data_IF_433006633141
#
_entry.id   IF_433006633141
#
_cell.length_a   1.000
_cell.length_b   1.000
_cell.length_c   1.000
_cell.angle_alpha   90.00
_cell.angle_beta   90.00
_cell.angle_gamma   90.00
#
_symmetry.space_group_name_H-M   'P 1'
#
loop_
_entity.id
_entity.type
_entity.pdbx_description
1 polymer ?
#
# COMPACT_ATOMS: atom_id res chain seq x y z
N UNK A 1 5.03 3.74 -23.96
CA UNK A 1 5.26 2.59 -23.57
C UNK A 1 6.43 3.18 -22.04
N UNK A 2 6.02 3.46 -21.03
CA UNK A 2 6.54 3.79 -19.89
C UNK A 2 7.34 3.21 -18.97
N UNK A 3 6.80 1.60 -18.86
CA UNK A 3 7.46 0.79 -18.06
C UNK A 3 9.01 0.61 -17.92
N UNK A 4 10.13 1.14 -19.09
CA UNK A 4 11.36 0.82 -18.78
C UNK A 4 12.09 1.88 -18.08
N UNK A 5 10.91 3.05 -18.22
CA UNK A 5 11.86 4.71 -17.54
C UNK A 5 11.46 3.97 -16.10
N UNK A 6 9.96 3.54 -15.63
CA UNK A 6 9.68 3.34 -14.34
C UNK A 6 10.29 2.27 -13.68
N UNK A 7 11.02 1.05 -14.40
CA UNK A 7 11.46 0.46 -13.94
C UNK A 7 13.48 0.85 -13.60
N UNK A 8 13.57 1.75 -14.43
CA UNK A 8 15.08 2.53 -13.75
C UNK A 8 14.87 3.11 -12.10
N UNK A 9 13.47 4.20 -12.88
CA UNK A 9 13.19 4.95 -11.74
C UNK A 9 12.62 3.73 -10.25
N UNK A 10 12.35 3.11 -9.94
CA UNK A 10 12.17 2.04 -9.41
C UNK A 10 13.42 1.86 -8.15
N UNK A 11 14.70 1.60 -9.01
CA UNK A 11 15.93 0.78 -8.73
C UNK A 11 16.40 2.62 -8.56
N UNK A 12 16.60 3.27 -9.32
CA UNK A 12 17.12 4.53 -8.51
C UNK A 12 16.65 5.53 -7.89
N UNK A 13 15.10 5.66 -7.08
CA UNK A 13 14.86 5.90 -5.57
C UNK A 13 15.26 5.10 -4.63
N UNK A 14 15.86 4.27 -4.79
CA UNK A 14 16.25 3.22 -3.62
C UNK A 14 17.99 4.37 -3.29
N UNK A 15 19.09 4.66 -4.68
CA UNK A 15 20.28 5.16 -3.17
C UNK A 15 19.56 6.55 -2.86
N UNK A 16 19.64 7.28 -2.01
CA UNK A 16 19.72 8.70 -0.73
C UNK A 16 20.34 9.31 -1.85
N UNK A 17 20.97 9.39 -3.16
CA UNK A 17 21.33 10.41 -3.98
C UNK A 17 20.47 10.54 -5.03
N UNK A 18 19.89 9.56 -5.55
CA UNK A 18 19.18 9.18 -6.19
C UNK A 18 17.87 9.94 -5.90
N UNK A 19 17.22 9.34 -4.51
CA UNK A 19 15.91 10.11 -3.96
C UNK A 19 15.88 11.72 -3.45
N UNK A 20 17.26 12.29 -3.40
CA UNK A 20 17.14 13.52 -2.96
C UNK A 20 17.30 14.17 -4.60
N UNK A 21 17.78 13.76 -5.51
CA UNK A 21 17.79 14.47 -6.31
C UNK A 21 15.96 14.57 -7.53
N UNK A 22 15.57 13.19 -7.11
CA UNK A 22 13.92 13.02 -7.53
C UNK A 22 13.43 14.24 -6.51
N UNK A 23 13.51 14.63 -5.43
CA UNK A 23 12.54 15.99 -4.60
C UNK A 23 13.12 17.09 -4.82
N UNK A 24 14.25 16.92 -5.36
CA UNK A 24 14.82 18.22 -6.11
C UNK A 24 13.58 18.47 -6.85
N UNK A 25 13.99 17.85 -8.02
CA UNK A 25 12.99 17.74 -9.14
C UNK A 25 11.17 18.04 -8.86
N UNK A 26 10.81 17.35 -8.06
CA UNK A 26 9.20 17.73 -7.74
C UNK A 26 9.48 19.08 -7.07
N UNK A 27 10.30 19.36 -6.42
CA UNK A 27 10.30 20.92 -5.59
C UNK A 27 10.66 21.96 -6.26
N UNK A 28 11.07 21.84 -7.41
CA UNK A 28 11.14 22.53 -8.79
C UNK A 28 10.22 23.19 -9.66
N UNK A 29 9.48 22.98 -8.91
CA UNK A 29 7.50 22.69 -10.04
C UNK A 29 7.04 21.67 -10.86
N UNK A 30 7.94 20.99 -11.28
CA UNK A 30 8.25 20.03 -11.80
C UNK A 30 7.64 18.27 -11.32
N UNK A 31 6.48 18.33 -11.06
CA UNK A 31 6.48 16.85 -10.18
C UNK A 31 5.89 16.35 -11.07
N UNK A 32 7.08 15.30 -11.63
CA UNK A 32 7.52 14.32 -12.52
C UNK A 32 6.93 12.95 -12.17
N UNK A 33 7.08 13.36 -10.53
CA UNK A 33 6.61 11.81 -10.23
C UNK A 33 5.36 11.30 -10.27
N UNK A 34 4.39 12.21 -10.13
CA UNK A 34 2.75 12.45 -10.16
C UNK A 34 2.29 12.42 -11.55
N UNK A 35 3.21 13.03 -12.54
CA UNK A 35 2.43 13.24 -13.75
C UNK A 35 3.08 11.91 -14.31
N UNK A 36 4.31 10.92 -13.61
CA UNK A 36 4.03 9.60 -14.60
C UNK A 36 3.33 8.54 -13.82
N UNK A 37 3.02 8.79 -12.36
CA UNK A 37 2.11 8.44 -11.40
C UNK A 37 1.00 8.43 -12.60
N UNK A 38 -0.14 9.17 -12.61
CA UNK A 38 -1.36 9.52 -13.20
C UNK A 38 -1.29 8.90 -14.81
N UNK A 39 -0.29 9.08 -15.26
CA UNK A 39 -0.01 8.29 -16.96
C UNK A 39 0.15 6.96 -16.67
N UNK A 40 0.32 6.28 -16.47
CA UNK A 40 1.09 4.89 -15.22
C UNK A 40 -0.52 4.27 -15.55
N UNK A 41 -1.48 4.92 -14.46
CA UNK A 41 -2.59 4.53 -14.61
C UNK A 41 -3.74 5.13 -15.15
N UNK A 42 -3.44 6.08 -16.20
CA UNK A 42 -4.72 6.37 -16.89
C UNK A 42 -5.33 5.30 -17.99
N UNK A 43 -6.54 5.50 -18.32
CA UNK A 43 -7.32 4.30 -19.49
C UNK A 43 -6.52 5.16 -20.48
N UNK A 44 -6.72 3.75 -21.46
CA UNK A 44 -6.42 1.83 -20.92
C UNK A 44 -5.33 1.63 -19.88
N UNK A 45 -5.49 1.25 -19.25
CA UNK A 45 -4.80 0.41 -18.10
C UNK A 45 -3.70 -0.63 -18.94
N UNK A 46 -2.62 -0.28 -18.36
CA UNK A 46 -1.79 -1.18 -19.05
C UNK A 46 -1.15 -1.91 -17.85
N UNK A 47 -1.24 -3.11 -17.97
CA UNK A 47 -0.80 -4.21 -16.52
C UNK A 47 0.71 -3.93 -16.43
N UNK A 48 1.62 -3.90 -17.12
CA UNK A 48 3.21 -3.39 -16.88
C UNK A 48 3.41 -2.12 -16.21
N UNK A 49 2.94 -1.49 -16.61
CA UNK A 49 2.48 0.23 -16.13
C UNK A 49 2.54 -0.01 -14.67
N UNK A 50 0.99 -0.23 -14.74
CA UNK A 50 0.43 -0.64 -13.14
C UNK A 50 1.64 -1.38 -12.02
N UNK A 51 2.12 -1.99 -12.36
CA UNK A 51 2.77 -3.17 -12.01
C UNK A 51 4.22 -2.07 -11.37
N UNK A 52 4.99 -1.73 -12.55
CA UNK A 52 6.18 -1.03 -12.21
C UNK A 52 6.02 0.39 -11.15
N UNK A 53 5.07 1.28 -11.59
CA UNK A 53 4.78 2.71 -10.94
C UNK A 53 4.08 1.81 -9.51
N UNK A 54 3.65 0.78 -8.90
CA UNK A 54 3.46 0.52 -7.75
C UNK A 54 4.51 0.03 -7.08
N UNK A 55 5.59 -0.60 -7.57
CA UNK A 55 6.77 -0.83 -7.34
C UNK A 55 7.12 0.27 -7.10
N UNK A 56 7.70 1.34 -7.97
CA UNK A 56 8.51 2.80 -7.85
C UNK A 56 7.84 3.35 -6.58
N UNK A 57 6.52 3.54 -6.82
CA UNK A 57 5.72 4.33 -5.21
C UNK A 57 6.27 3.27 -4.17
N UNK A 58 6.62 2.26 -4.09
CA UNK A 58 6.86 1.54 -2.80
C UNK A 58 7.78 1.50 -2.49
N UNK A 59 9.00 1.71 -2.67
CA UNK A 59 10.31 1.74 -2.66
C UNK A 59 10.75 3.39 -2.39
N UNK A 60 9.74 4.42 -2.60
CA UNK A 60 10.21 5.98 -2.03
C UNK A 60 10.00 5.64 -0.56
N UNK A 61 9.57 4.80 0.23
CA UNK A 61 9.37 5.05 1.38
C UNK A 61 10.50 4.48 1.97
N UNK A 62 11.61 3.88 1.33
CA UNK A 62 12.93 3.89 1.60
C UNK A 62 13.72 5.00 1.87
N UNK A 63 13.36 6.04 1.91
CA UNK A 63 13.91 7.33 1.68
C UNK A 63 13.02 8.49 2.25
N UNK A 64 13.76 8.72 3.52
CA UNK A 64 12.45 9.77 4.86
C UNK A 64 12.67 11.49 4.01
N UNK A 65 12.95 11.15 2.47
CA UNK A 65 13.01 12.92 2.09
C UNK A 65 11.96 12.71 1.33
N UNK A 66 11.06 11.81 1.21
CA UNK A 66 9.86 11.83 -0.12
C UNK A 66 8.94 11.24 1.06
N UNK A 67 9.23 10.96 2.08
CA UNK A 67 7.81 10.67 3.19
C UNK A 67 7.01 11.51 3.08
N UNK A 68 7.21 13.29 2.80
CA UNK A 68 5.96 14.11 2.96
C UNK A 68 5.30 14.20 1.22
N UNK A 69 5.83 13.73 0.62
CA UNK A 69 5.71 13.50 -1.07
C UNK A 69 4.22 12.13 -1.04
N UNK A 70 4.99 11.34 -0.35
CA UNK A 70 3.90 9.89 0.07
C UNK A 70 2.63 10.35 0.82
N UNK A 71 2.50 11.24 1.83
CA UNK A 71 2.06 11.29 2.54
C UNK A 71 0.12 12.60 2.11
N UNK A 72 1.32 13.42 1.18
CA UNK A 72 0.55 14.29 0.70
C UNK A 72 -0.31 13.89 -0.59
N UNK A 73 0.15 12.77 -1.09
CA UNK A 73 -0.23 12.20 -2.49
C UNK A 73 -1.29 10.73 -2.12
N UNK A 74 -1.20 10.73 -0.43
CA UNK A 74 -1.54 8.87 0.03
C UNK A 74 -3.09 8.59 -0.68
N UNK A 75 -3.96 9.74 -0.43
CA UNK A 75 -5.54 9.55 -0.93
C UNK A 75 -5.96 9.03 -2.21
N UNK A 76 -4.89 10.11 -3.45
CA UNK A 76 -4.91 10.23 -4.96
C UNK A 76 -4.63 8.69 -5.31
N UNK A 77 -3.30 8.07 -4.68
CA UNK A 77 -2.23 7.22 -5.10
C UNK A 77 -3.07 5.84 -4.64
N UNK A 78 -3.99 5.36 -3.22
CA UNK A 78 -4.76 4.31 -3.04
C UNK A 78 -5.67 4.48 -3.81
N UNK A 79 -6.48 5.49 -4.26
CA UNK A 79 -8.23 5.64 -4.57
C UNK A 79 -7.62 5.17 -6.26
N UNK A 80 -6.71 5.46 -7.06
CA UNK A 80 -6.06 5.62 -8.46
C UNK A 80 -5.44 3.98 -8.57
N UNK A 81 -5.21 3.48 -7.55
CA UNK A 81 -4.89 1.58 -7.36
C UNK A 81 -5.75 1.13 -7.06
N UNK A 82 -6.51 1.09 -6.23
CA UNK A 82 -7.85 0.65 -6.37
C UNK A 82 -8.65 0.65 -7.36
N UNK A 83 -9.35 1.44 -8.07
CA UNK A 83 -9.65 1.78 -9.41
C UNK A 83 -9.03 0.72 -10.47
N UNK A 84 -7.63 0.29 -10.46
CA UNK A 84 -6.80 -0.13 -11.50
C UNK A 84 -6.39 -1.90 -11.10
N UNK A 85 -7.33 -2.07 -9.97
CA UNK A 85 -7.68 -4.07 -9.51
C UNK A 85 -8.01 -4.83 -10.42
N UNK A 86 -8.97 -4.38 -11.23
CA UNK A 86 -9.56 -5.55 -12.28
C UNK A 86 -8.53 -5.73 -13.28
N UNK A 87 -6.82 -4.50 -13.29
CA UNK A 87 -6.24 -5.03 -14.30
C UNK A 87 -4.99 -5.82 -13.69
N UNK A 88 -5.21 -5.74 -12.11
CA UNK A 88 -3.76 -6.57 -11.56
C UNK A 88 -3.31 -8.05 -12.22
N UNK A 89 -2.41 -8.03 -11.69
CA UNK A 89 -1.80 -9.67 -12.03
C UNK A 89 -1.52 -9.75 -10.50
N UNK A 90 -1.09 -11.31 -10.39
CA UNK A 90 -0.64 -11.85 -9.23
C UNK A 90 0.91 -11.01 -8.16
N UNK A 91 1.44 -9.88 -9.02
CA UNK A 91 2.66 -9.56 -8.74
C UNK A 91 2.02 -8.14 -8.65
N UNK A 92 0.90 -7.41 -8.99
CA UNK A 92 0.55 -5.90 -8.74
C UNK A 92 -0.58 -6.28 -7.39
N UNK A 93 -1.32 -7.46 -7.28
CA UNK A 93 -1.86 -7.03 -5.76
C UNK A 93 -0.47 -7.25 -4.99
N UNK A 94 0.40 -8.27 -4.71
CA UNK A 94 1.73 -8.50 -3.62
C UNK A 94 1.71 -7.23 -3.45
N UNK A 95 2.76 -6.27 -4.61
CA UNK A 95 3.01 -5.06 -4.72
C UNK A 95 2.17 -3.97 -3.65
N UNK A 96 0.61 -3.93 -4.16
CA UNK A 96 -0.49 -3.20 -3.69
C UNK A 96 -0.24 -3.63 -1.98
N UNK A 97 -0.53 -4.60 -1.47
CA UNK A 97 -0.53 -5.20 -0.21
C UNK A 97 1.00 -4.47 0.37
N UNK A 98 1.97 -4.67 -0.29
CA UNK A 98 3.36 -3.93 0.37
C UNK A 98 2.98 -2.38 0.84
N UNK A 99 2.78 -1.76 -0.35
CA UNK A 99 2.60 -0.52 -0.15
C UNK A 99 1.42 -0.10 1.03
N UNK A 100 0.03 -0.61 0.88
CA UNK A 100 -0.56 -0.41 2.06
C UNK A 100 0.29 -0.83 4.03
N UNK A 101 0.73 -1.41 3.68
CA UNK A 101 1.72 -1.81 4.37
C UNK A 101 2.60 -0.90 5.16
N UNK A 102 3.60 -0.26 3.98
CA UNK A 102 4.37 0.49 4.20
C UNK A 102 3.55 1.73 4.75
N UNK A 103 2.59 2.31 3.80
CA UNK A 103 1.40 3.05 3.85
C UNK A 103 0.74 3.79 5.74
N UNK A 104 0.74 2.07 6.30
CA UNK A 104 0.37 1.96 7.45
C UNK A 104 1.22 2.44 8.29
N UNK A 105 2.37 2.41 8.54
CA UNK A 105 3.78 2.55 9.41
C UNK A 105 3.81 3.95 9.44
N UNK A 106 3.76 4.63 7.69
CA UNK A 106 4.07 5.71 7.90
C UNK A 106 2.81 6.62 8.42
N UNK A 107 1.48 6.10 7.99
CA UNK A 107 0.18 7.23 8.29
C UNK A 107 0.01 6.87 10.24
N UNK A 108 0.56 5.84 10.90
CA UNK A 108 0.93 5.82 12.32
C UNK A 108 1.81 7.04 12.60
N UNK A 109 2.94 6.92 12.02
CA UNK A 109 4.06 7.77 12.72
C UNK A 109 3.33 9.42 12.36
N UNK A 110 2.61 9.65 11.12
CA UNK A 110 2.28 11.50 11.06
C UNK A 110 0.86 11.56 11.59
N UNK A 111 -0.12 10.21 12.68
CA UNK A 111 -1.15 10.24 13.07
C UNK A 111 -2.52 10.71 12.16
N UNK A 112 -2.61 10.40 11.32
CA UNK A 112 -3.16 10.85 10.20
C UNK A 112 -4.60 9.80 9.74
N UNK A 113 -5.40 10.28 10.76
CA UNK A 113 -6.83 8.99 10.89
C UNK A 113 -7.39 9.09 9.52
N UNK A 114 -7.56 9.93 8.80
CA UNK A 114 -8.49 9.67 7.40
C UNK A 114 -7.46 9.09 6.43
N UNK A 115 -5.90 9.19 6.51
CA UNK A 115 -5.21 7.94 5.52
C UNK A 115 -5.50 7.00 6.34
N UNK A 116 -5.18 6.57 7.28
CA UNK A 116 -5.27 5.23 7.93
C UNK A 116 -6.79 4.54 7.99
N UNK A 117 -7.88 5.08 7.75
CA UNK A 117 -9.07 4.80 7.64
C UNK A 117 -8.78 4.30 6.38
N UNK A 118 -8.75 5.06 5.35
CA UNK A 118 -8.64 4.68 4.02
C UNK A 118 -7.42 3.41 3.70
N UNK A 119 -6.37 3.56 4.50
CA UNK A 119 -5.31 2.79 4.28
C UNK A 119 -6.01 0.68 4.49
N UNK A 120 -6.57 0.98 5.85
CA UNK A 120 -7.60 -0.37 6.54
C UNK A 120 -8.93 -0.66 5.47
N UNK A 121 -9.29 0.31 4.67
CA UNK A 121 -10.53 -0.24 4.32
C UNK A 121 -10.00 -1.10 3.05
N UNK A 122 -8.70 -0.43 2.09
CA UNK A 122 -7.96 -1.17 0.56
C UNK A 122 -7.55 -2.34 1.44
N UNK A 123 -6.76 -2.51 2.99
CA UNK A 123 -6.42 -3.59 3.20
C UNK A 123 -7.46 -4.77 3.49
N UNK A 124 -8.60 -4.11 4.29
CA UNK A 124 -9.50 -5.57 4.05
C UNK A 124 -9.91 -5.78 3.15
N UNK A 125 -10.09 -5.14 1.85
CA UNK A 125 -10.75 -5.74 0.93
C UNK A 125 -9.64 -6.74 0.35
N UNK A 126 -8.38 -6.91 0.86
CA UNK A 126 -7.74 -7.95 0.37
C UNK A 126 -7.56 -9.41 1.49
N UNK A 127 -7.67 -8.33 2.18
CA UNK A 127 -7.89 -9.55 3.07
C UNK A 127 -9.07 -10.49 2.96
N UNK A 128 -10.26 -10.10 3.03
CA UNK A 128 -11.73 -10.40 2.70
C UNK A 128 -11.27 -11.96 1.02
N UNK A 129 -11.05 -11.22 0.20
CA UNK A 129 -10.69 -12.08 -1.45
C UNK A 129 -10.15 -13.18 -1.22
N UNK A 130 -11.15 -14.34 -1.21
CA UNK A 130 -10.76 -15.71 -0.90
C UNK A 130 -9.76 -16.15 -2.81
N UNK A 131 -9.37 -14.94 -3.58
CA UNK A 131 -8.65 -15.59 -4.77
C UNK A 131 -7.27 -15.02 -4.12
N UNK A 132 -6.57 -14.15 -3.26
CA UNK A 132 -5.76 -13.45 -3.24
C UNK A 132 -4.69 -14.68 -2.56
N UNK A 133 -3.26 -14.75 -3.05
CA UNK A 133 -2.51 -15.18 -2.47
C UNK A 133 -2.12 -15.19 -1.70
N UNK A 134 -1.29 -16.00 -0.41
CA UNK A 134 -1.19 -15.93 0.72
C UNK A 134 0.15 -14.54 1.17
N UNK A 135 0.66 -14.28 0.51
CA UNK A 135 1.73 -13.52 0.72
C UNK A 135 1.33 -11.90 0.51
N UNK A 136 0.05 -11.52 -0.47
CA UNK A 136 -1.19 -10.55 -0.51
C UNK A 136 -1.83 -10.47 0.71
N UNK A 137 -2.23 -11.77 1.26
CA UNK A 137 -3.11 -11.80 2.45
C UNK A 137 -2.34 -11.43 3.28
N UNK A 138 -1.27 -11.88 4.16
CA UNK A 138 -0.24 -11.50 4.79
C UNK A 138 -0.04 -10.40 5.32
N UNK A 139 0.62 -9.64 4.23
CA UNK A 139 0.86 -7.97 4.41
C UNK A 139 -0.45 -7.33 4.60
N UNK A 140 -1.32 -7.44 4.16
CA UNK A 140 -2.79 -6.64 4.04
C UNK A 140 -3.26 -7.27 5.91
N UNK A 141 -3.23 -8.52 6.08
CA UNK A 141 -3.46 -8.92 7.54
C UNK A 141 -2.52 -8.19 8.54
N UNK A 142 -0.96 -7.73 8.20
CA UNK A 142 -0.29 -7.06 9.29
C UNK A 142 -0.19 -5.66 9.06
N UNK A 143 -0.83 -4.81 7.98
CA UNK A 143 -1.22 -3.55 7.69
C UNK A 143 -2.26 -3.19 8.86
N UNK A 144 -3.51 -4.35 8.75
CA UNK A 144 -4.50 -4.25 9.52
C UNK A 144 -4.33 -4.31 11.08
N UNK A 145 -3.67 -4.98 11.42
CA UNK A 145 -2.66 -5.07 12.90
C UNK A 145 -2.35 -4.20 13.06
N UNK A 146 -1.14 -3.77 12.19
CA UNK A 146 -0.35 -2.27 12.90
C UNK A 146 -1.26 -1.39 12.84
N UNK A 147 -2.11 -0.72 12.41
CA UNK A 147 -3.35 -0.29 11.98
C UNK A 147 -3.98 -0.10 13.66
N UNK A 148 -4.25 -0.64 13.90
CA UNK A 148 -5.50 -1.63 15.20
C UNK A 148 -4.85 -1.34 16.69
N UNK A 149 -2.77 -1.77 16.00
CA UNK A 149 -2.57 -2.06 17.75
C UNK A 149 -2.09 -0.57 17.93
N UNK A 150 -1.27 0.53 16.82
CA UNK A 150 -0.71 2.16 16.56
C UNK A 150 -1.65 3.05 16.37
N UNK A 151 -2.46 2.48 15.37
CA UNK A 151 -3.24 3.73 14.79
C UNK A 151 -4.43 3.72 15.89
N UNK A 152 -5.01 5.30 15.13
CA UNK A 152 -6.26 5.81 15.37
C UNK A 152 -7.65 5.11 14.98
N UNK A 153 -7.13 4.34 14.12
CA UNK A 153 -8.10 3.15 13.68
C UNK A 153 -9.04 2.40 14.03
N UNK A 154 -8.65 1.98 15.16
CA UNK A 154 -9.75 0.67 15.67
C UNK A 154 -10.82 0.47 15.89
N UNK A 155 -11.58 1.57 16.34
CA UNK A 155 -13.22 1.68 16.69
C UNK A 155 -13.73 1.88 14.38
N UNK A 156 -12.93 2.24 13.84
CA UNK A 156 -13.47 1.96 12.27
C UNK A 156 -13.38 0.29 11.98
N UNK A 157 -12.05 0.24 12.29
CA UNK A 157 -11.88 -1.64 12.47
C UNK A 157 -12.65 -2.70 12.63
N UNK A 158 -13.09 -1.53 14.00
CA UNK A 158 -14.69 -2.98 14.61
C UNK A 158 -15.91 -2.78 13.90
N UNK A 159 -16.25 -1.33 13.47
CA UNK A 159 -17.13 -0.98 12.62
C UNK A 159 -17.18 -1.85 11.21
N UNK A 160 -16.31 -1.50 10.97
CA UNK A 160 -15.84 -2.70 9.25
C UNK A 160 -15.65 -4.06 9.71
N UNK A 161 -16.10 -4.75 10.12
CA UNK A 161 -16.08 -5.79 11.02
C UNK A 161 -14.82 -6.77 10.67
N UNK A 162 -13.52 -6.12 11.19
CA UNK A 162 -12.27 -6.97 11.29
C UNK A 162 -12.45 -8.35 11.85
N UNK A 163 -13.13 -8.56 12.80
CA UNK A 163 -13.94 -9.90 13.64
C UNK A 163 -13.87 -10.96 12.93
N UNK A 164 -14.61 -10.59 11.72
CA UNK A 164 -14.77 -11.91 10.80
C UNK A 164 -13.40 -12.40 9.66
N UNK A 165 -13.01 -11.07 8.98
CA UNK A 165 -11.44 -11.21 8.46
C UNK A 165 -10.45 -12.14 9.67
N UNK A 166 -10.65 -11.76 11.01
CA UNK A 166 -9.63 -12.24 11.76
C UNK A 166 -9.86 -13.58 12.06
N UNK A 167 -10.82 -13.84 12.27
CA UNK A 167 -11.41 -15.25 12.13
C UNK A 167 -11.44 -16.40 11.47
N UNK A 168 -11.38 -15.78 10.03
CA UNK A 168 -11.17 -16.07 8.94
C UNK A 168 -9.96 -16.69 8.54
N UNK A 169 -9.03 -15.76 8.96
CA UNK A 169 -7.29 -16.01 8.51
C UNK A 169 -6.99 -16.75 9.84
N UNK A 170 -7.31 -16.61 11.21
CA UNK A 170 -7.15 -17.94 12.13
C UNK A 170 -7.55 -18.81 11.48
N UNK A 171 -8.10 -19.27 11.44
CA UNK A 171 -8.74 -20.37 10.55
C UNK A 171 -7.80 -21.03 9.40
N UNK A 172 -7.29 -20.01 8.77
CA UNK A 172 -6.41 -20.21 7.42
C UNK A 172 -5.60 -22.21 7.74
N UNK A 173 -5.26 -22.93 6.36
CA UNK A 173 -4.07 -24.07 7.15
C UNK A 173 -2.65 -23.15 6.65
N UNK A 174 -2.32 -22.06 5.66
CA UNK A 174 -1.07 -21.16 6.03
C UNK A 174 -0.68 -20.90 7.56
N UNK A 175 0.41 -21.07 7.96
CA UNK A 175 0.62 -21.07 9.37
C UNK A 175 0.97 -19.45 9.47
N UNK A 176 1.50 -18.34 8.81
CA UNK A 176 1.62 -17.28 8.78
C UNK A 176 0.50 -15.95 9.09
N UNK A 177 -0.87 -17.07 7.93
CA UNK A 177 -1.63 -16.17 8.02
C UNK A 177 -2.63 -16.51 9.27
N UNK A 178 -2.68 -17.80 9.77
CA UNK A 178 -3.12 -18.17 10.88
C UNK A 178 -2.93 -17.48 12.49
N UNK A 179 -1.29 -17.43 12.11
CA UNK A 179 -0.96 -16.72 13.56
C UNK A 179 -1.41 -15.29 13.32
N UNK A 180 -1.11 -14.56 12.71
CA UNK A 180 -0.82 -12.62 12.45
C UNK A 180 -2.67 -12.68 12.22
N UNK A 181 -3.43 -13.47 12.51
CA UNK A 181 -4.91 -13.38 12.58
C UNK A 181 -5.40 -13.59 14.04
N UNK A 182 -4.68 -14.78 14.42
CA UNK A 182 -4.67 -14.68 15.83
C UNK A 182 -4.57 -13.21 16.64
N UNK A 183 -3.33 -12.51 16.34
CA UNK A 183 -2.59 -11.85 16.61
C UNK A 183 -3.72 -10.86 16.92
N UNK A 184 -4.10 -10.46 15.24
CA UNK A 184 -5.39 -9.03 15.44
C UNK A 184 -6.20 -9.47 16.34
N UNK A 185 -6.97 -11.17 16.01
CA UNK A 185 -7.89 -11.36 17.02
C UNK A 185 -7.96 -10.56 18.84
N UNK A 186 -6.56 -10.87 19.23
CA UNK A 186 -6.37 -9.95 20.51
C UNK A 186 -6.97 -8.71 20.60
N UNK A 187 -6.41 -7.73 19.24
CA UNK A 187 -7.28 -6.63 19.52
C UNK A 187 -7.99 -6.16 19.58
N UNK A 188 -9.32 -7.22 18.93
CA UNK A 188 -10.33 -6.53 19.02
C UNK A 188 -11.48 -7.25 20.15
N UNK A 189 -10.74 -7.13 21.29
CA UNK A 189 -11.15 -6.93 22.35
C UNK A 189 -11.05 -5.37 23.11
#
# INVERSE_FOLDING_TARGET
>A
MMFPVVDFLRMFVLHPDGATLLLKTIESGNDVLMETFRKAVAIPVHSPNVLTILKAVTNLFDNSCLHQWLKTHCAEIIDSFSSCKPSFSKSAHLAYATLLLNYSVLSIESKDEQSQAQILSAALEIAEDDAQDADSKYRALVAIGSLMLNGLVKSIALDLDVKSVTSSAKASMDSKIAEVGADIELLTR
#
